data_IF_535975155373
#
_entry.id   IF_535975155373
#
_cell.length_a   1.000
_cell.length_b   1.000
_cell.length_c   1.000
_cell.angle_alpha   90.00
_cell.angle_beta   90.00
_cell.angle_gamma   90.00
#
_symmetry.space_group_name_H-M   'P 1'
#
loop_
_entity.id
_entity.type
_entity.pdbx_description
1 polymer ?
#
# COMPACT_ATOMS: atom_id res chain seq x y z
N UNK A 1 15.91 -58.69 38.05
CA UNK A 1 16.29 -57.67 38.14
C UNK A 1 14.81 -57.02 36.91
N UNK A 2 13.30 -57.15 37.04
CA UNK A 2 12.42 -57.11 36.06
C UNK A 2 12.06 -55.70 35.70
N UNK A 3 13.06 -55.52 33.88
CA UNK A 3 12.30 -54.07 33.54
C UNK A 3 11.08 -54.02 32.98
N UNK A 4 10.14 -53.14 33.60
CA UNK A 4 8.52 -52.93 33.32
C UNK A 4 8.90 -51.92 32.13
N UNK A 5 8.87 -52.52 30.62
CA UNK A 5 8.79 -51.29 29.81
C UNK A 5 7.16 -50.97 29.49
N UNK A 6 7.30 -49.68 30.22
CA UNK A 6 6.64 -48.95 29.92
C UNK A 6 6.29 -48.08 28.52
N UNK A 7 5.50 -49.05 27.93
CA UNK A 7 5.10 -48.56 26.30
C UNK A 7 3.89 -47.15 26.38
N UNK A 8 4.48 -46.40 26.28
CA UNK A 8 3.63 -45.33 26.31
C UNK A 8 2.85 -45.39 25.06
N UNK A 9 1.36 -44.89 25.39
CA UNK A 9 0.80 -44.94 24.76
C UNK A 9 0.55 -43.59 23.10
N UNK A 10 1.45 -44.01 22.01
CA UNK A 10 1.15 -44.05 21.03
C UNK A 10 -0.12 -42.77 20.68
N UNK A 11 -0.56 -41.57 21.21
CA UNK A 11 -1.61 -40.70 20.85
C UNK A 11 -1.11 -40.26 19.86
N UNK A 12 -1.74 -40.73 19.02
CA UNK A 12 -1.69 -40.25 16.98
C UNK A 12 -2.60 -39.64 16.92
N UNK A 13 -2.80 -38.59 16.21
CA UNK A 13 -3.91 -37.66 16.04
C UNK A 13 -4.93 -38.49 15.21
N UNK A 14 -6.44 -38.17 15.08
CA UNK A 14 -7.42 -39.26 14.49
C UNK A 14 -7.20 -38.52 13.20
N UNK A 15 -7.97 -39.23 12.12
CA UNK A 15 -8.53 -38.07 10.56
C UNK A 15 -9.63 -37.46 10.90
N UNK A 16 -10.38 -38.15 11.58
CA UNK A 16 -11.64 -37.34 11.88
C UNK A 16 -11.77 -35.62 13.16
N UNK A 17 -10.95 -35.59 13.70
CA UNK A 17 -9.84 -34.21 14.19
C UNK A 17 -9.59 -33.99 12.90
N UNK A 18 -9.01 -33.96 12.33
CA UNK A 18 -8.35 -33.45 11.15
C UNK A 18 -9.78 -32.75 9.98
N UNK A 19 -10.55 -33.41 9.68
CA UNK A 19 -11.69 -33.48 9.12
C UNK A 19 -12.59 -31.98 9.15
N UNK A 20 -12.75 -32.28 10.81
CA UNK A 20 -13.45 -31.38 11.89
C UNK A 20 -13.00 -29.91 11.61
N UNK A 21 -11.37 -30.37 11.92
CA UNK A 21 -10.75 -28.79 11.84
C UNK A 21 -10.52 -27.80 10.39
N UNK A 22 -10.28 -28.62 9.22
CA UNK A 22 -10.24 -27.89 8.10
C UNK A 22 -11.83 -27.74 7.61
N UNK A 23 -12.93 -28.05 8.07
CA UNK A 23 -14.46 -27.97 7.99
C UNK A 23 -14.64 -26.52 8.28
N UNK A 24 -14.16 -26.41 10.32
CA UNK A 24 -14.39 -25.09 10.63
C UNK A 24 -13.39 -23.87 10.18
N UNK A 25 -12.21 -24.31 9.72
CA UNK A 25 -11.48 -22.84 8.93
C UNK A 25 -11.59 -22.34 7.66
N UNK A 26 -12.53 -23.74 6.92
CA UNK A 26 -13.39 -23.66 5.90
C UNK A 26 -14.06 -22.68 5.53
N UNK A 27 -15.25 -23.09 6.91
CA UNK A 27 -16.46 -21.92 6.91
C UNK A 27 -15.81 -20.47 7.43
N UNK A 28 -14.53 -20.17 8.11
CA UNK A 28 -14.12 -18.97 8.56
C UNK A 28 -13.60 -18.33 7.35
N UNK A 29 -12.89 -19.18 7.13
CA UNK A 29 -12.36 -18.43 5.26
C UNK A 29 -12.60 -18.35 4.53
N UNK A 30 -13.79 -18.85 4.18
CA UNK A 30 -15.07 -18.21 3.20
C UNK A 30 -15.24 -17.02 3.51
N UNK A 31 -15.28 -16.14 4.66
CA UNK A 31 -16.26 -14.93 5.16
C UNK A 31 -14.54 -13.68 5.08
N UNK A 32 -14.02 -14.28 5.69
CA UNK A 32 -12.75 -13.55 5.95
C UNK A 32 -12.01 -13.20 5.06
N UNK A 33 -11.64 -14.07 4.13
CA UNK A 33 -10.78 -13.57 2.93
C UNK A 33 -11.29 -12.78 1.64
N UNK A 34 -12.70 -12.00 1.54
CA UNK A 34 -13.14 -11.67 0.91
C UNK A 34 -13.09 -10.13 1.16
N UNK A 35 -13.42 -10.15 2.74
CA UNK A 35 -13.24 -8.88 3.43
C UNK A 35 -12.02 -8.17 3.79
N UNK A 36 -11.25 -9.24 4.36
CA UNK A 36 -9.38 -9.35 4.04
C UNK A 36 -9.09 -8.51 2.72
N UNK A 37 -9.50 -8.85 1.55
CA UNK A 37 -8.98 -8.23 0.44
C UNK A 37 -9.76 -6.86 0.14
N UNK A 38 -10.91 -6.50 0.77
CA UNK A 38 -11.48 -5.28 0.51
C UNK A 38 -10.76 -4.42 1.72
N UNK A 39 -10.15 -4.64 2.56
CA UNK A 39 -9.66 -4.08 3.93
C UNK A 39 -8.71 -3.43 3.24
N UNK A 40 -7.94 -4.26 2.76
CA UNK A 40 -6.10 -4.29 2.26
C UNK A 40 -5.73 -2.95 1.04
N UNK A 41 -7.36 -3.85 0.31
CA UNK A 41 -7.54 -2.51 -1.39
C UNK A 41 -8.09 -0.96 -0.75
N UNK A 42 -8.68 -0.93 0.32
CA UNK A 42 -9.41 0.39 1.05
C UNK A 42 -8.08 1.21 1.53
N UNK A 43 -7.07 0.15 2.35
CA UNK A 43 -5.85 0.70 3.27
C UNK A 43 -4.72 1.19 1.94
N UNK A 44 -4.57 0.49 0.91
CA UNK A 44 -3.90 1.15 -0.49
C UNK A 44 -3.89 2.00 -0.69
N UNK A 45 -5.88 2.80 -0.88
CA UNK A 45 -5.98 3.67 -1.43
C UNK A 45 -5.55 4.83 -0.44
N UNK A 46 -6.07 4.93 0.29
CA UNK A 46 -5.77 5.67 1.54
C UNK A 46 -4.30 6.00 1.71
N UNK A 47 -3.52 4.99 1.61
CA UNK A 47 -2.02 5.32 1.91
C UNK A 47 -1.82 6.16 0.36
N UNK A 48 -1.79 6.29 -0.72
CA UNK A 48 -1.99 6.66 -2.16
C UNK A 48 -2.28 8.09 -1.90
N UNK A 49 -3.73 8.39 -1.28
CA UNK A 49 -4.29 9.53 -1.54
C UNK A 49 -3.37 10.55 -0.40
N UNK A 50 -2.74 9.58 1.13
CA UNK A 50 -1.70 10.77 1.72
C UNK A 50 -0.26 10.82 1.39
N UNK A 51 0.17 9.54 0.63
CA UNK A 51 1.30 10.17 -0.10
C UNK A 51 1.23 11.16 -1.13
N UNK A 52 0.19 11.10 -1.87
CA UNK A 52 -0.26 12.22 -2.78
C UNK A 52 0.00 13.39 -2.49
N UNK A 53 -0.81 13.85 -1.16
CA UNK A 53 -1.08 15.17 -0.41
C UNK A 53 0.80 15.50 0.01
N UNK A 54 1.74 13.80 0.98
CA UNK A 54 2.70 14.77 1.17
C UNK A 54 3.65 15.28 0.01
N UNK A 55 3.35 14.73 -1.19
CA UNK A 55 4.50 14.68 -2.27
C UNK A 55 3.28 16.24 -2.75
N UNK A 56 2.14 16.36 -2.83
CA UNK A 56 1.71 17.76 -3.05
C UNK A 56 2.10 19.44 -1.84
N UNK A 57 2.75 18.77 -0.93
CA UNK A 57 2.94 19.56 0.14
C UNK A 57 4.57 19.85 -0.81
N UNK A 58 5.46 19.06 -0.53
CA UNK A 58 7.09 19.08 -0.51
C UNK A 58 6.63 19.75 -2.02
N UNK A 59 6.11 19.70 -2.98
CA UNK A 59 6.49 20.21 -4.15
C UNK A 59 5.70 21.86 -4.01
N UNK A 60 4.83 22.27 -3.50
CA UNK A 60 4.45 23.29 -3.17
C UNK A 60 5.41 24.33 -2.05
N UNK A 61 6.05 23.62 -1.01
CA UNK A 61 7.42 24.09 -0.49
C UNK A 61 8.42 24.69 -1.31
N UNK A 62 8.76 23.24 -2.16
CA UNK A 62 9.63 23.91 -3.06
C UNK A 62 9.14 24.84 -4.41
N UNK A 63 8.12 25.20 -4.63
CA UNK A 63 7.66 26.25 -5.40
C UNK A 63 7.48 27.80 -4.25
N UNK A 64 7.55 27.27 -3.53
CA UNK A 64 7.64 28.74 -2.70
C UNK A 64 8.98 28.95 -2.60
N UNK A 65 10.24 28.16 -2.75
CA UNK A 65 11.70 28.66 -2.74
C UNK A 65 12.14 29.05 -4.14
N UNK A 66 11.29 28.79 -5.06
CA UNK A 66 11.96 29.50 -6.16
C UNK A 66 11.65 28.23 -7.53
N UNK A 67 11.07 26.94 -7.18
CA UNK A 67 10.89 26.08 -8.26
C UNK A 67 9.94 26.76 -9.72
N UNK A 68 10.72 26.73 -10.64
CA UNK A 68 9.68 27.12 -11.87
C UNK A 68 9.13 25.94 -12.65
N UNK A 69 8.02 26.03 -13.22
CA UNK A 69 7.25 25.04 -13.65
C UNK A 69 8.13 24.12 -14.89
N UNK A 70 9.05 24.67 -15.47
CA UNK A 70 10.14 24.13 -16.34
C UNK A 70 10.73 23.32 -15.67
N UNK A 71 11.37 22.86 -14.16
CA UNK A 71 12.10 22.47 -13.35
C UNK A 71 11.58 21.02 -13.29
N UNK A 72 10.43 21.06 -13.35
CA UNK A 72 9.65 19.89 -12.47
C UNK A 72 9.76 18.42 -13.38
N UNK A 73 10.37 18.42 -15.04
CA UNK A 73 10.43 17.57 -15.78
C UNK A 73 11.55 16.68 -15.57
N UNK A 74 12.94 16.91 -15.16
CA UNK A 74 13.28 15.74 -14.46
C UNK A 74 14.28 16.80 -13.33
N UNK A 75 14.80 17.57 -13.07
CA UNK A 75 15.67 18.27 -11.88
C UNK A 75 14.68 18.47 -10.54
N UNK A 76 13.57 18.98 -11.02
CA UNK A 76 12.66 18.89 -9.57
C UNK A 76 11.83 17.69 -8.86
N UNK A 77 11.78 17.07 -10.08
CA UNK A 77 11.51 15.34 -9.31
C UNK A 77 12.56 15.07 -8.19
N UNK A 78 14.12 15.23 -9.23
CA UNK A 78 15.21 15.09 -7.97
C UNK A 78 15.38 15.63 -6.74
N UNK A 79 14.85 17.18 -6.52
CA UNK A 79 14.98 17.68 -5.29
C UNK A 79 14.20 17.52 -4.57
N UNK A 80 13.10 17.26 -4.94
CA UNK A 80 11.88 16.86 -3.70
C UNK A 80 12.25 15.52 -3.75
N UNK A 81 12.33 14.71 -4.40
CA UNK A 81 12.99 13.05 -3.60
C UNK A 81 14.32 13.35 -2.83
N UNK A 82 15.57 13.32 -3.29
CA UNK A 82 16.15 14.01 -1.87
C UNK A 82 16.09 14.96 -0.77
N UNK A 83 15.37 15.73 -1.24
CA UNK A 83 14.61 16.91 0.22
C UNK A 83 13.63 16.02 0.96
N UNK A 84 12.51 15.23 0.12
CA UNK A 84 11.36 14.79 1.39
C UNK A 84 11.11 13.17 1.42
N UNK A 85 11.76 12.34 0.18
CA UNK A 85 11.63 10.82 0.16
C UNK A 85 12.92 10.78 0.17
N UNK A 86 14.19 10.68 0.72
CA UNK A 86 15.01 9.66 0.74
C UNK A 86 16.07 8.99 -0.24
N UNK A 87 15.82 10.73 -1.43
CA UNK A 87 16.60 10.11 -2.71
C UNK A 87 15.26 9.88 -3.91
N UNK A 88 14.35 8.67 -3.45
CA UNK A 88 13.46 7.83 -4.38
C UNK A 88 12.19 8.38 -3.57
N UNK A 89 11.47 8.73 -4.94
CA UNK A 89 10.13 8.98 -5.34
C UNK A 89 9.74 7.80 -4.40
N UNK A 90 8.11 7.63 -3.89
CA UNK A 90 7.04 6.48 -3.94
C UNK A 90 6.43 6.44 -4.61
N UNK A 91 5.85 4.70 -4.87
CA UNK A 91 5.05 4.11 -5.74
C UNK A 91 3.85 4.21 -5.20
N UNK A 92 2.58 4.21 -6.31
CA UNK A 92 1.49 3.57 -6.06
C UNK A 92 0.97 1.78 -5.22
N UNK A 93 0.68 1.95 -4.08
CA UNK A 93 -0.14 0.82 -3.64
C UNK A 93 -0.46 0.09 -4.66
N UNK A 94 -1.72 0.70 -5.09
CA UNK A 94 -3.50 0.49 -6.08
C UNK A 94 -2.46 -0.11 -7.50
N UNK A 95 -1.75 0.85 -7.95
CA UNK A 95 -1.25 0.97 -9.29
C UNK A 95 0.34 0.12 -9.58
N UNK A 96 0.92 0.24 -8.38
CA UNK A 96 2.28 -0.17 -8.70
C UNK A 96 3.21 1.02 -9.56
N UNK A 97 2.39 2.27 -10.01
CA UNK A 97 3.32 2.74 -10.74
C UNK A 97 3.67 4.01 -10.29
N UNK A 98 4.55 5.10 -10.46
CA UNK A 98 5.44 6.52 -10.33
C UNK A 98 4.29 7.64 -10.11
N UNK A 99 4.45 8.40 -8.75
CA UNK A 99 3.22 9.33 -8.92
C UNK A 99 3.65 10.36 -9.85
N UNK A 100 2.45 10.64 -10.69
CA UNK A 100 3.00 11.84 -12.03
C UNK A 100 1.92 12.94 -11.36
N UNK A 101 3.09 14.46 -11.36
CA UNK A 101 2.71 15.60 -10.86
C UNK A 101 2.16 16.54 -11.77
N UNK A 102 1.57 17.04 -11.95
CA UNK A 102 0.57 18.08 -12.77
C UNK A 102 0.87 19.42 -12.13
N UNK A 103 1.55 20.66 -12.94
CA UNK A 103 1.13 21.79 -11.68
C UNK A 103 0.60 22.63 -12.68
N UNK A 104 -0.63 23.33 -12.61
CA UNK A 104 -1.40 24.04 -13.68
C UNK A 104 -0.67 25.11 -13.48
N UNK A 105 -0.51 26.06 -12.03
CA UNK A 105 -0.36 27.03 -11.84
C UNK A 105 0.52 27.23 -10.46
N UNK A 106 1.42 28.16 -9.84
CA UNK A 106 2.20 27.83 -8.67
C UNK A 106 0.53 28.11 -7.21
N UNK A 107 -0.49 27.82 -7.26
CA UNK A 107 -1.57 27.34 -6.00
C UNK A 107 -2.30 25.96 -6.67
N UNK A 108 -2.28 25.78 -7.86
CA UNK A 108 -2.51 24.16 -8.35
C UNK A 108 -2.08 23.44 -9.05
N UNK A 109 -1.64 22.43 -7.69
CA UNK A 109 -0.79 21.03 -7.65
C UNK A 109 -1.56 20.32 -8.04
N UNK A 110 -1.88 19.08 -9.03
CA UNK A 110 -2.46 17.65 -8.79
C UNK A 110 -1.33 16.62 -8.52
N UNK A 111 -1.60 16.05 -8.23
CA UNK A 111 -0.88 14.67 -8.02
C UNK A 111 -1.78 13.33 -8.52
N UNK A 112 -1.22 12.68 -9.22
CA UNK A 112 -2.09 11.55 -10.03
C UNK A 112 -1.16 9.83 -10.65
N UNK A 113 -1.96 8.91 -11.06
CA UNK A 113 -0.86 7.88 -11.24
C UNK A 113 -1.95 7.66 -12.74
N UNK A 114 -1.92 7.01 -13.41
CA UNK A 114 -2.29 6.89 -14.91
C UNK A 114 -3.60 6.30 -14.49
N UNK A 115 -4.30 5.95 -13.46
CA UNK A 115 -5.84 5.39 -13.53
C UNK A 115 -6.47 6.47 -12.23
N UNK A 116 -5.89 7.29 -11.22
CA UNK A 116 -6.47 7.70 -10.29
C UNK A 116 -5.72 9.16 -9.81
N UNK A 117 -6.59 10.27 -10.08
CA UNK A 117 -6.34 11.31 -9.24
C UNK A 117 -6.02 11.08 -8.02
N UNK A 118 -5.15 11.85 -7.55
CA UNK A 118 -5.25 11.49 -5.36
C UNK A 118 -5.29 12.39 -5.28
N UNK A 119 -4.61 13.72 -5.29
CA UNK A 119 -4.76 15.16 -5.02
C UNK A 119 -5.22 16.19 -6.02
N UNK A 120 -5.82 17.37 -5.97
CA UNK A 120 -6.84 17.56 -3.92
C UNK A 120 -7.94 16.76 -3.92
N UNK A 121 -8.47 15.74 -4.85
CA UNK A 121 -9.52 14.91 -4.53
C UNK A 121 -9.67 13.38 -5.26
N UNK A 122 -9.69 12.45 -4.54
CA UNK A 122 -9.49 11.44 -4.97
C UNK A 122 -10.86 11.03 -6.21
N UNK A 123 -10.05 10.56 -7.43
CA UNK A 123 -11.12 10.68 -8.89
C UNK A 123 -10.29 9.53 -9.61
N UNK A 124 -11.24 8.10 -10.16
CA UNK A 124 -10.87 7.48 -10.56
C UNK A 124 -10.53 8.17 -12.28
N UNK A 125 -9.65 8.20 -12.69
CA UNK A 125 -9.55 8.74 -14.29
C UNK A 125 -9.70 7.77 -15.11
N UNK A 126 -10.82 7.59 -16.20
CA UNK A 126 -11.25 6.73 -17.17
C UNK A 126 -10.38 6.78 -18.27
#
# INVERSE_FOLDING_TARGET
>A
MNKKNCAGKKNGFTLIELIIVIAVIGIITSIAVPNYMSYKNDAKVKADEITAQNIAIAVKVELSKGLTLENISNSGYKKIADGYFNGVMPKSQITGESFIISIVNNSNIAVSTTKYKLYPEFQKIN
#
